data_IF_064236646413
#
_entry.id   IF_064236646413
#
_cell.length_a   1.000
_cell.length_b   1.000
_cell.length_c   1.000
_cell.angle_alpha   90.00
_cell.angle_beta   90.00
_cell.angle_gamma   90.00
#
_symmetry.space_group_name_H-M   'P 1'
#
loop_
_entity.id
_entity.type
_entity.pdbx_description
1 polymer ?
#
# COMPACT_ATOMS: atom_id res chain seq x y z
N UNK A 1 2.04 1.12 -3.73
CA UNK A 1 1.88 0.93 -5.53
C UNK A 1 0.62 2.04 -5.20
N UNK A 2 0.74 2.91 -5.84
CA UNK A 2 -0.23 3.77 -6.19
C UNK A 2 -0.22 4.23 -7.51
N UNK A 3 -1.08 3.98 -8.46
CA UNK A 3 -1.44 4.60 -9.82
C UNK A 3 -2.09 5.69 -10.23
N UNK A 4 -2.35 5.65 -11.51
CA UNK A 4 -3.31 6.64 -12.43
C UNK A 4 -2.83 6.34 -13.69
N UNK A 5 -3.94 5.48 -14.38
CA UNK A 5 -3.87 4.80 -15.65
C UNK A 5 -4.96 5.36 -16.51
N UNK A 6 -4.82 5.15 -17.87
CA UNK A 6 -5.91 4.63 -18.64
C UNK A 6 -5.78 2.87 -19.25
N UNK A 7 -6.97 2.92 -19.36
CA UNK A 7 -7.79 1.73 -19.57
C UNK A 7 -9.01 1.33 -20.72
N UNK A 8 -8.25 1.90 -21.75
CA UNK A 8 -9.32 2.59 -23.04
C UNK A 8 -9.77 3.97 -22.51
N UNK A 9 -10.91 4.44 -22.89
CA UNK A 9 -11.34 5.39 -22.64
C UNK A 9 -11.86 5.71 -21.07
N UNK A 10 -11.83 4.55 -20.22
CA UNK A 10 -11.73 4.76 -18.59
C UNK A 10 -10.47 4.95 -17.67
N UNK A 11 -10.37 6.21 -16.98
CA UNK A 11 -9.46 6.26 -16.09
C UNK A 11 -9.97 5.74 -14.85
N UNK A 12 -8.45 5.05 -14.23
CA UNK A 12 -8.49 3.76 -13.08
C UNK A 12 -7.28 4.56 -12.16
N UNK A 13 -7.85 4.94 -10.80
CA UNK A 13 -6.45 5.27 -10.05
C UNK A 13 -6.89 4.56 -8.95
N UNK A 14 -5.87 4.57 -8.44
CA UNK A 14 -5.65 3.76 -6.61
C UNK A 14 -4.84 4.51 -6.77
N UNK A 15 -5.22 4.67 -5.37
CA UNK A 15 -4.92 5.50 -3.75
C UNK A 15 -3.77 5.40 -2.84
N UNK A 16 -3.28 3.78 -2.90
CA UNK A 16 -2.67 3.30 -2.09
C UNK A 16 -3.59 2.51 -1.07
N UNK A 17 -2.38 2.24 0.10
CA UNK A 17 -2.94 2.20 1.23
C UNK A 17 -2.41 2.45 2.47
N UNK A 18 -2.90 3.28 3.43
CA UNK A 18 -2.93 4.19 4.56
C UNK A 18 -1.73 3.06 5.48
N UNK A 19 -2.15 1.91 5.97
CA UNK A 19 -1.58 0.80 6.78
C UNK A 19 -0.95 -0.19 6.54
N UNK A 20 -1.08 -0.84 4.73
CA UNK A 20 -0.66 -1.97 4.38
C UNK A 20 -0.40 -1.38 2.86
N UNK A 21 0.86 -0.85 2.65
CA UNK A 21 1.60 -0.25 1.46
C UNK A 21 2.50 -1.56 0.71
N UNK A 22 2.40 -1.78 -0.69
CA UNK A 22 3.33 -2.53 -1.12
C UNK A 22 4.59 -1.26 -1.80
N UNK A 23 5.41 -1.61 -1.81
CA UNK A 23 6.74 -0.87 -1.63
C UNK A 23 7.30 0.02 -0.74
N UNK A 24 7.90 1.09 -0.87
CA UNK A 24 8.82 1.68 -0.17
C UNK A 24 7.71 1.88 1.33
N UNK A 25 8.51 1.98 2.78
CA UNK A 25 7.50 2.27 3.96
C UNK A 25 6.77 3.91 3.62
N UNK A 26 5.69 3.80 4.32
CA UNK A 26 5.17 5.13 4.43
C UNK A 26 3.23 4.82 4.25
N UNK A 27 2.53 6.45 4.53
CA UNK A 27 1.00 6.29 4.20
C UNK A 27 0.89 6.71 2.74
N UNK A 28 0.28 5.85 1.89
CA UNK A 28 -0.18 6.08 0.21
C UNK A 28 -1.75 6.21 0.11
N UNK A 29 -1.76 7.35 0.31
CA UNK A 29 -2.93 8.10 0.43
C UNK A 29 -2.98 9.27 -1.17
N UNK A 30 -3.88 10.14 -1.97
CA UNK A 30 -4.25 10.76 -3.17
C UNK A 30 -4.79 12.26 -2.91
N UNK A 31 -4.98 12.68 -3.43
CA UNK A 31 -5.98 14.56 -3.42
C UNK A 31 -6.53 14.29 -4.80
N UNK A 32 -8.19 14.16 -4.61
CA UNK A 32 -9.01 14.39 -5.99
C UNK A 32 -9.48 15.77 -5.86
N UNK A 33 -9.00 16.22 -6.75
CA UNK A 33 -9.41 17.61 -7.72
C UNK A 33 -9.19 17.83 -9.03
N UNK A 34 -8.90 18.95 -9.54
CA UNK A 34 -8.97 18.91 -11.03
C UNK A 34 -7.98 18.46 -11.87
N UNK A 35 -6.90 17.66 -11.11
CA UNK A 35 -6.07 16.81 -11.10
C UNK A 35 -5.83 15.60 -10.51
N UNK A 36 -5.52 14.99 -9.92
CA UNK A 36 -4.94 13.25 -9.05
C UNK A 36 -3.88 14.05 -8.46
N UNK A 37 -3.60 14.02 -7.51
CA UNK A 37 -2.26 13.90 -6.99
C UNK A 37 -1.80 12.91 -5.96
N UNK A 38 -1.14 11.84 -6.29
CA UNK A 38 -0.65 10.86 -5.30
C UNK A 38 0.46 11.46 -4.31
N UNK A 39 0.29 10.70 -2.94
CA UNK A 39 1.34 11.50 -2.09
C UNK A 39 1.38 10.23 -1.16
N UNK A 40 2.74 10.25 -0.44
CA UNK A 40 3.09 9.52 0.53
C UNK A 40 3.73 10.49 1.78
N UNK A 41 3.24 9.99 2.71
CA UNK A 41 3.65 10.77 4.37
C UNK A 41 4.48 9.66 5.08
N UNK A 42 5.74 10.14 5.18
CA UNK A 42 6.33 9.43 6.41
C UNK A 42 5.62 10.03 7.77
N UNK A 43 6.06 8.73 8.57
CA UNK A 43 5.65 8.44 9.97
C UNK A 43 6.60 7.95 10.80
N UNK A 44 6.23 7.71 12.17
CA UNK A 44 7.33 6.78 12.96
C UNK A 44 6.99 5.54 12.52
N UNK A 45 7.44 5.11 11.73
CA UNK A 45 7.60 3.63 11.28
C UNK A 45 7.55 2.10 12.74
N UNK A 46 8.96 2.88 13.61
CA UNK A 46 9.04 1.87 14.45
C UNK A 46 7.76 2.10 15.90
N UNK A 47 7.65 3.28 16.03
CA UNK A 47 6.83 3.59 16.89
C UNK A 47 5.35 3.21 16.58
N UNK A 48 4.97 3.12 15.56
CA UNK A 48 3.57 2.78 15.42
C UNK A 48 3.70 1.11 14.85
N UNK A 49 4.78 0.33 15.01
CA UNK A 49 4.99 -0.73 14.83
C UNK A 49 4.94 -1.35 16.47
N UNK A 50 4.99 -0.54 17.29
CA UNK A 50 5.41 -1.20 18.81
C UNK A 50 4.11 -0.95 19.33
N UNK A 51 3.42 0.43 19.28
CA UNK A 51 1.88 0.03 19.20
C UNK A 51 1.12 -0.74 18.49
N UNK A 52 1.06 -1.36 17.56
CA UNK A 52 0.80 -2.39 16.73
C UNK A 52 0.46 -3.57 17.47
N UNK A 53 2.30 -3.84 17.82
CA UNK A 53 2.33 -5.59 18.88
C UNK A 53 1.55 -5.73 20.15
N UNK A 54 1.27 -4.21 20.79
CA UNK A 54 1.09 -4.25 22.08
C UNK A 54 -0.78 -4.53 21.77
N UNK A 55 -1.27 -4.68 20.71
CA UNK A 55 -2.71 -4.76 20.76
C UNK A 55 -3.41 -6.36 20.94
N UNK A 56 -4.42 -6.92 21.15
CA UNK A 56 -4.50 -8.27 20.92
C UNK A 56 -4.79 -8.64 19.56
N UNK A 57 -4.84 -8.05 18.73
CA UNK A 57 -4.87 -8.69 17.06
C UNK A 57 -3.73 -9.65 16.92
N UNK A 58 -4.63 -10.53 16.44
CA UNK A 58 -3.56 -11.63 16.51
C UNK A 58 -2.55 -12.00 15.83
N UNK A 59 -2.84 -11.15 14.78
CA UNK A 59 -1.53 -11.22 13.83
C UNK A 59 -0.23 -10.18 14.00
N UNK A 60 -0.73 -9.04 15.05
CA UNK A 60 0.08 -7.67 15.66
C UNK A 60 1.64 -7.83 14.59
N UNK A 61 2.52 -9.20 15.08
CA UNK A 61 3.78 -9.11 15.25
C UNK A 61 3.77 -9.34 13.46
N UNK A 62 3.21 -9.67 12.99
CA UNK A 62 3.09 -9.99 11.45
C UNK A 62 3.20 -8.84 10.65
N UNK A 63 1.76 -8.05 10.78
CA UNK A 63 1.47 -7.10 10.34
C UNK A 63 2.61 -5.57 10.77
N UNK A 64 3.25 -5.88 11.59
CA UNK A 64 3.85 -4.70 11.99
C UNK A 64 5.27 -5.03 11.55
N UNK A 65 5.59 -6.15 11.10
CA UNK A 65 6.93 -6.21 10.66
C UNK A 65 7.16 -6.20 9.14
N UNK A 66 5.74 -6.72 8.43
CA UNK A 66 5.52 -6.72 6.85
C UNK A 66 4.80 -5.52 6.54
N UNK A 67 3.75 -5.04 7.21
CA UNK A 67 3.15 -4.12 6.72
C UNK A 67 3.57 -2.29 6.86
N UNK A 68 4.26 -2.28 8.36
CA UNK A 68 4.61 -1.26 8.55
C UNK A 68 6.41 -1.04 8.71
N UNK A 69 7.25 -1.93 8.82
CA UNK A 69 8.53 -1.77 9.23
C UNK A 69 9.36 -1.97 7.54
N UNK A 70 8.51 -3.13 7.33
CA UNK A 70 9.59 -3.82 5.78
C UNK A 70 8.43 -4.39 5.05
N UNK A 71 7.59 -3.15 4.28
CA UNK A 71 6.06 -4.05 3.96
C UNK A 71 6.86 -4.44 2.37
N UNK A 72 5.78 -5.38 1.26
CA UNK A 72 6.28 -6.12 0.23
C UNK A 72 6.50 -5.19 -0.36
N UNK A 73 7.62 -5.63 -1.43
CA UNK A 73 7.62 -4.67 -2.46
C UNK A 73 6.18 -4.62 -3.75
N UNK A 74 6.66 -3.45 -4.54
CA UNK A 74 5.74 -3.62 -5.65
C UNK A 74 5.75 -4.92 -6.99
N UNK A 75 6.79 -5.31 -6.92
CA UNK A 75 7.32 -6.21 -8.22
C UNK A 75 6.88 -7.32 -7.88
N UNK A 76 7.02 -7.24 -6.22
CA UNK A 76 6.97 -8.25 -5.68
C UNK A 76 5.57 -9.24 -5.68
N UNK A 77 4.58 -8.28 -5.31
CA UNK A 77 3.56 -8.46 -5.06
C UNK A 77 2.66 -8.27 -6.62
N UNK A 78 3.36 -7.62 -7.27
CA UNK A 78 2.69 -7.91 -8.81
C UNK A 78 2.91 -9.48 -9.40
N UNK A 79 4.43 -10.09 -9.31
CA UNK A 79 4.59 -11.61 -9.25
C UNK A 79 3.66 -12.19 -8.57
N UNK A 80 3.03 -12.26 -7.69
CA UNK A 80 2.19 -12.85 -6.52
C UNK A 80 1.00 -12.99 -7.54
N UNK A 81 0.83 -12.05 -7.66
CA UNK A 81 -0.56 -11.41 -8.31
C UNK A 81 -1.09 -11.86 -9.94
N UNK A 82 0.31 -11.90 -10.82
CA UNK A 82 0.01 -12.46 -12.04
C UNK A 82 -0.80 -13.50 -12.63
N UNK A 83 -0.67 -14.90 -11.61
CA UNK A 83 -1.62 -16.13 -11.70
C UNK A 83 -2.81 -15.95 -12.09
N UNK A 84 -3.06 -14.98 -10.98
CA UNK A 84 -4.52 -14.47 -11.02
C UNK A 84 -5.53 -13.50 -11.68
N UNK A 85 -4.73 -12.91 -13.04
CA UNK A 85 -4.79 -12.09 -13.81
C UNK A 85 -5.97 -13.09 -14.50
N UNK A 86 -7.48 -12.04 -14.68
CA UNK A 86 -8.09 -12.50 -15.86
C UNK A 86 -8.00 -12.57 -17.39
N UNK A 87 -7.18 -13.73 -17.46
CA UNK A 87 -7.33 -14.19 -19.13
C UNK A 87 -8.32 -14.24 -20.12
N UNK A 88 -8.19 -13.23 -20.95
CA UNK A 88 -9.06 -13.05 -22.17
C UNK A 88 -9.53 -14.62 -22.98
#
# INVERSE_FOLDING_TARGET
MQFDRMIGGTRVVNAGSVGMPFGEPGAYWLLLGPDVRLRRTLYDSPQAAERIRATEYPQAEEFAAQSVLTPPSEEKMLELFAPFELRP
#
